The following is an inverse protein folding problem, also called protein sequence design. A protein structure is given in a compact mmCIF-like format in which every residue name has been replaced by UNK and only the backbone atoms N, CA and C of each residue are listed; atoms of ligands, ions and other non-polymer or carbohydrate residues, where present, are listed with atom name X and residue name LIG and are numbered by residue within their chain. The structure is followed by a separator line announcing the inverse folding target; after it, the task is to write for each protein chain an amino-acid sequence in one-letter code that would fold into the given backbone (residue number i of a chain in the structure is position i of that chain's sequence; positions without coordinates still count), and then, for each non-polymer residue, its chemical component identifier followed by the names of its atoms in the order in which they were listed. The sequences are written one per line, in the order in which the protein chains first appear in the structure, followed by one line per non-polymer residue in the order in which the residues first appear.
data_IF_514346063894
#
_entry.id   IF_514346063894
#
_cell.length_a   1.000
_cell.length_b   1.000
_cell.length_c   1.000
_cell.angle_alpha   90.00
_cell.angle_beta   90.00
_cell.angle_gamma   90.00
#
_symmetry.space_group_name_H-M   'P 1'
#
loop_
_entity.id
_entity.type
_entity.pdbx_description
1 polymer ?
#
# COMPACT_ATOMS: atom_id res chain seq x y z
N UNK A 1 -23.81 -12.41 5.94
CA UNK A 1 -22.68 -12.69 5.28
C UNK A 1 -22.24 -14.37 5.87
N UNK A 2 -22.60 -15.61 5.72
CA UNK A 2 -21.64 -16.59 6.45
C UNK A 2 -19.94 -16.04 6.69
N UNK A 3 -19.12 -16.61 7.59
CA UNK A 3 -17.99 -16.23 7.64
C UNK A 3 -17.33 -17.39 7.48
N UNK A 4 -16.14 -18.22 6.48
CA UNK A 4 -15.84 -16.62 5.71
C UNK A 4 -16.61 -16.74 5.03
N UNK A 5 -16.45 -15.56 3.89
CA UNK A 5 -17.16 -14.60 3.10
C UNK A 5 -16.95 -15.84 1.90
N UNK A 6 -17.88 -16.22 0.77
CA UNK A 6 -17.30 -17.24 0.04
C UNK A 6 -17.01 -15.88 -1.12
N UNK A 7 -15.80 -16.38 -2.22
CA UNK A 7 -15.34 -15.62 -3.39
C UNK A 7 -16.75 -14.88 -4.19
N UNK A 8 -17.57 -15.97 -4.39
CA UNK A 8 -18.71 -15.25 -5.14
C UNK A 8 -19.35 -14.16 -4.54
N UNK A 9 -19.69 -14.12 -3.29
CA UNK A 9 -20.35 -13.20 -2.57
C UNK A 9 -19.22 -12.05 -2.85
N UNK A 10 -18.48 -11.98 -2.61
CA UNK A 10 -16.80 -11.06 -2.92
C UNK A 10 -17.20 -10.63 -4.12
N UNK A 11 -17.14 -11.33 -5.25
CA UNK A 11 -17.35 -11.18 -7.01
C UNK A 11 -18.85 -9.98 -6.76
N UNK A 12 -19.62 -10.65 -6.38
CA UNK A 12 -21.16 -9.71 -6.36
C UNK A 12 -21.02 -8.83 -5.39
N UNK A 13 -20.70 -8.45 -4.63
CA UNK A 13 -20.32 -7.43 -3.80
C UNK A 13 -19.43 -6.16 -4.62
N UNK A 14 -18.40 -6.99 -5.44
CA UNK A 14 -17.58 -6.13 -5.75
C UNK A 14 -18.40 -4.98 -7.29
N UNK A 15 -18.89 -6.19 -7.91
CA UNK A 15 -20.10 -5.71 -9.02
C UNK A 15 -21.24 -4.12 -8.32
N UNK A 16 -21.69 -4.56 -7.80
CA UNK A 16 -22.68 -3.80 -6.58
C UNK A 16 -21.68 -2.19 -6.77
N UNK A 17 -20.39 -2.59 -5.84
CA UNK A 17 -19.87 -1.47 -5.64
C UNK A 17 -19.43 -0.78 -6.84
N UNK A 18 -18.71 -1.52 -7.94
CA UNK A 18 -18.50 -0.52 -8.83
C UNK A 18 -19.66 0.10 -9.75
N UNK A 19 -20.85 -0.64 -9.61
CA UNK A 19 -21.58 0.06 -10.38
C UNK A 19 -22.95 1.34 -9.63
N UNK A 20 -22.57 1.27 -8.56
CA UNK A 20 -22.91 2.12 -7.69
C UNK A 20 -21.98 3.51 -7.25
N UNK A 21 -20.75 3.09 -7.89
CA UNK A 21 -19.53 3.87 -7.21
C UNK A 21 -19.86 5.16 -8.35
N UNK A 22 -20.24 5.75 -8.84
CA UNK A 22 -20.73 6.98 -9.99
C UNK A 22 -19.35 7.30 -10.50
N UNK A 23 -18.33 6.43 -10.64
CA UNK A 23 -17.45 6.23 -11.00
C UNK A 23 -15.51 6.55 -10.39
N UNK A 24 -15.95 6.55 -9.61
CA UNK A 24 -14.86 6.78 -8.12
C UNK A 24 -14.30 5.18 -8.12
N UNK A 25 -14.78 4.47 -8.29
CA UNK A 25 -14.26 2.91 -8.71
C UNK A 25 -14.68 2.31 -10.10
N UNK A 26 -13.13 1.65 -10.99
CA UNK A 26 -13.50 1.75 -12.45
C UNK A 26 -13.47 -0.15 -12.25
N UNK A 27 -12.64 -0.43 -11.32
CA UNK A 27 -12.48 -2.30 -11.40
C UNK A 27 -12.47 -2.55 -10.19
N UNK A 28 -13.25 -4.05 -9.77
CA UNK A 28 -13.11 -4.74 -8.85
C UNK A 28 -12.62 -6.39 -9.03
N UNK A 29 -11.15 -6.93 -8.31
CA UNK A 29 -10.59 -8.07 -8.64
C UNK A 29 -11.22 -8.80 -6.95
N UNK A 30 -11.39 -10.11 -6.89
CA UNK A 30 -11.18 -10.68 -5.89
C UNK A 30 -10.23 -11.78 -5.83
N UNK A 31 -8.77 -11.74 -4.89
CA UNK A 31 -7.65 -12.14 -4.69
C UNK A 31 -7.49 -12.92 -3.67
N UNK A 32 -7.27 -14.47 -3.53
CA UNK A 32 -7.11 -14.92 -2.20
C UNK A 32 -7.91 -14.52 -0.80
N UNK A 33 -9.47 -14.59 -1.33
CA UNK A 33 -10.53 -14.20 -0.51
C UNK A 33 -10.62 -13.13 -0.14
N UNK A 34 -9.62 -12.34 -0.73
CA UNK A 34 -9.82 -10.21 -0.42
C UNK A 34 -10.58 -9.93 -2.21
N UNK A 35 -11.34 -8.73 -1.48
CA UNK A 35 -11.92 -7.86 -2.54
C UNK A 35 -10.61 -6.26 -2.78
N UNK A 36 -10.03 -6.32 -3.92
CA UNK A 36 -9.64 -5.41 -4.06
C UNK A 36 -10.55 -4.50 -5.27
N UNK A 37 -10.54 -3.01 -4.61
CA UNK A 37 -11.05 -2.03 -5.50
C UNK A 37 -10.05 -1.37 -6.61
N UNK A 38 -10.44 -0.93 -7.49
CA UNK A 38 -9.41 0.15 -8.46
C UNK A 38 -9.76 1.16 -8.24
N UNK A 39 -9.42 2.12 -8.24
CA UNK A 39 -10.13 3.61 -8.78
C UNK A 39 -9.01 4.93 -8.87
N UNK A 40 -9.58 6.31 -9.42
CA UNK A 40 -8.55 7.14 -9.93
C UNK A 40 -8.04 8.14 -8.54
N UNK A 41 -7.35 8.30 -8.91
CA UNK A 41 -7.02 9.48 -7.68
C UNK A 41 -7.55 10.70 -7.32
N UNK A 42 -8.28 11.33 -7.98
CA UNK A 42 -9.00 12.61 -8.35
C UNK A 42 -10.36 12.49 -8.01
N UNK A 43 -10.90 11.08 -7.39
CA UNK A 43 -12.49 10.33 -6.97
C UNK A 43 -12.05 9.57 -5.46
N UNK A 44 -10.76 9.68 -5.27
CA UNK A 44 -10.77 8.85 -3.81
C UNK A 44 -11.50 8.99 -2.59
N UNK A 45 -11.66 10.29 -2.17
CA UNK A 45 -12.60 11.24 -0.83
C UNK A 45 -13.72 10.50 -1.57
N UNK A 46 -14.37 10.69 -3.26
CA UNK A 46 -15.80 10.30 -3.29
C UNK A 46 -15.61 8.70 -2.56
N UNK A 47 -14.95 8.15 -3.54
CA UNK A 47 -14.89 6.61 -3.42
C UNK A 47 -14.97 6.48 -2.04
N UNK A 48 -14.26 6.73 -1.17
CA UNK A 48 -13.82 6.40 0.36
C UNK A 48 -14.86 6.95 1.10
N UNK A 49 -15.90 8.28 0.66
CA UNK A 49 -17.10 8.45 1.51
C UNK A 49 -18.59 7.55 1.13
N UNK A 50 -18.55 6.90 -0.03
CA UNK A 50 -19.41 6.25 -0.40
C UNK A 50 -19.22 4.74 0.38
N UNK A 51 -17.68 4.18 0.08
CA UNK A 51 -17.48 3.05 1.03
C UNK A 51 -18.02 3.18 2.52
N UNK A 52 -17.91 4.38 2.92
CA UNK A 52 -18.40 4.39 4.45
C UNK A 52 -19.22 4.64 4.78
N UNK A 53 -20.26 5.38 4.01
CA UNK A 53 -22.00 5.70 4.61
C UNK A 53 -22.40 4.72 3.77
N UNK A 54 -22.71 4.19 2.44
CA UNK A 54 -23.80 3.56 1.94
C UNK A 54 -23.09 1.60 2.64
N UNK A 55 -21.75 1.57 2.34
CA UNK A 55 -21.37 0.05 2.16
C UNK A 55 -20.79 -0.25 3.87
N UNK A 56 -21.11 0.61 4.64
CA UNK A 56 -20.82 0.58 6.14
C UNK A 56 -19.33 -0.09 6.43
N UNK A 57 -18.38 0.58 5.98
CA UNK A 57 -16.59 0.01 5.99
C UNK A 57 -16.54 1.72 6.86
N UNK A 58 -16.87 1.79 8.14
CA UNK A 58 -16.24 2.10 9.00
C UNK A 58 -15.08 2.47 9.87
N UNK A 59 -14.24 1.46 9.26
CA UNK A 59 -13.22 2.38 10.29
C UNK A 59 -11.44 1.41 8.68
N UNK A 60 -10.83 2.90 8.73
CA UNK A 60 -10.01 2.93 7.80
C UNK A 60 -8.35 2.01 8.86
N UNK A 61 -8.19 0.70 8.73
CA UNK A 61 -7.22 0.14 9.18
C UNK A 61 -5.62 0.39 9.37
N UNK A 62 -5.40 0.55 7.67
CA UNK A 62 -3.70 1.32 6.96
C UNK A 62 -4.18 2.09 5.71
N UNK A 63 -3.19 2.58 5.33
CA UNK A 63 -2.92 3.20 4.15
C UNK A 63 -1.19 2.92 3.46
N UNK A 64 -0.95 1.85 2.90
CA UNK A 64 -0.21 1.84 2.17
C UNK A 64 0.78 2.32 1.08
N UNK A 65 1.86 2.89 0.79
CA UNK A 65 2.20 3.69 -0.31
C UNK A 65 2.89 1.86 -1.26
N UNK A 66 2.62 1.68 -2.33
CA UNK A 66 3.60 0.81 -3.14
C UNK A 66 4.61 1.55 -4.03
N UNK A 67 5.79 1.03 -4.26
CA UNK A 67 6.48 1.69 -5.51
C UNK A 67 6.78 0.53 -6.89
N UNK A 68 6.23 0.99 -7.47
CA UNK A 68 6.25 0.17 -9.53
C UNK A 68 7.35 1.17 -9.90
N UNK A 69 8.90 0.96 -10.05
CA UNK A 69 9.18 1.97 -10.70
C UNK A 69 9.12 1.77 -12.44
N UNK A 70 8.91 0.85 -12.47
CA UNK A 70 8.28 0.21 -14.29
C UNK A 70 7.28 1.19 -15.03
N UNK A 71 6.30 1.62 -13.98
CA UNK A 71 4.81 1.76 -14.56
C UNK A 71 4.98 3.37 -14.98
N UNK A 72 4.11 4.06 -15.68
CA UNK A 72 4.25 5.31 -15.95
C UNK A 72 3.51 6.11 -14.27
N UNK A 73 2.68 5.57 -13.91
CA UNK A 73 2.15 5.67 -12.42
C UNK A 73 2.99 4.99 -11.34
N UNK A 74 4.10 5.38 -10.65
CA UNK A 74 5.36 4.73 -9.93
C UNK A 74 4.34 4.51 -8.76
N UNK A 75 3.67 5.16 -8.11
CA UNK A 75 3.01 5.08 -6.70
C UNK A 75 1.75 4.05 -6.77
N UNK A 76 1.10 2.94 -5.95
CA UNK A 76 0.22 2.77 -5.82
C UNK A 76 -0.34 3.05 -4.19
N UNK A 77 -1.56 3.84 -4.07
CA UNK A 77 -1.87 3.94 -2.50
C UNK A 77 -3.00 2.96 -2.24
N UNK A 78 -2.24 2.37 -1.41
CA UNK A 78 -3.21 0.91 -0.52
C UNK A 78 -4.14 1.69 0.45
N UNK A 79 -5.66 1.71 0.44
CA UNK A 79 -6.43 1.79 1.58
C UNK A 79 -6.94 0.57 1.96
N UNK A 80 -6.53 -0.18 3.29
CA UNK A 80 -6.82 -1.11 3.99
C UNK A 80 -8.57 -0.67 4.69
N UNK A 81 -9.56 -1.56 4.49
CA UNK A 81 -10.83 -0.99 5.29
C UNK A 81 -11.54 -1.91 5.98
N UNK A 82 -12.46 -1.91 7.12
CA UNK A 82 -12.50 -3.08 7.64
C UNK A 82 -14.06 -2.42 7.95
N UNK A 83 -15.22 -3.43 7.66
CA UNK A 83 -16.77 -3.31 8.25
C UNK A 83 -16.69 -4.34 9.23
N UNK A 84 -16.94 -3.68 10.94
CA UNK A 84 -17.58 -4.53 11.83
C UNK A 84 -18.87 -4.62 11.41
N UNK A 85 -19.62 -4.27 11.02
CA UNK A 85 -21.16 -4.59 11.00
C UNK A 85 -21.10 -5.83 9.90
N UNK A 86 -20.46 -5.65 8.90
CA UNK A 86 -20.26 -7.19 8.26
C UNK A 86 -19.34 -8.02 8.27
N UNK A 87 -18.59 -8.04 9.16
CA UNK A 87 -17.37 -8.36 9.34
C UNK A 87 -16.54 -8.87 7.78
N UNK A 88 -16.55 -7.76 6.87
CA UNK A 88 -15.50 -8.00 5.77
C UNK A 88 -14.40 -6.81 6.18
N UNK A 89 -13.38 -6.88 5.11
CA UNK A 89 -12.36 -6.26 4.53
C UNK A 89 -12.34 -5.96 3.01
N UNK A 90 -11.58 -4.96 2.82
CA UNK A 90 -11.72 -4.52 1.39
C UNK A 90 -10.50 -3.63 1.57
N UNK A 91 -9.77 -3.91 0.09
CA UNK A 91 -8.12 -3.01 -0.17
C UNK A 91 -8.83 -1.87 -1.11
N UNK A 92 -8.64 -0.40 -1.53
CA UNK A 92 -8.96 0.09 -2.57
C UNK A 92 -7.29 0.97 -2.85
N UNK A 93 -7.05 0.54 -4.07
CA UNK A 93 -6.22 0.81 -4.41
C UNK A 93 -6.28 2.30 -5.42
N UNK A 94 -5.32 2.86 -5.46
CA UNK A 94 -4.98 4.24 -6.57
C UNK A 94 -3.79 4.85 -7.03
N UNK A 95 -3.77 4.80 -8.18
CA UNK A 95 -2.55 5.39 -8.89
C UNK A 95 -2.25 6.49 -8.63
N UNK A 96 -0.87 7.09 -8.03
CA UNK A 96 0.28 8.19 -8.18
C UNK A 96 0.94 8.11 -9.49
N UNK A 97 1.51 9.61 -9.55
CA UNK A 97 2.81 9.64 -9.87
C UNK A 97 3.90 10.60 -9.12
N UNK A 98 4.73 11.06 -9.29
CA UNK A 98 5.68 11.61 -8.39
C UNK A 98 5.22 13.73 -8.15
N UNK A 99 4.28 13.89 -9.01
CA UNK A 99 4.01 15.26 -9.61
C UNK A 99 2.81 15.45 -9.12
N UNK A 100 1.37 14.53 -9.17
CA UNK A 100 0.27 14.28 -9.02
C UNK A 100 -0.06 13.89 -7.53
N UNK A 101 -0.77 15.02 -7.18
CA UNK A 101 -1.34 15.52 -5.63
C UNK A 101 -2.45 13.95 -5.32
N UNK A 102 -2.63 13.25 -4.83
CA UNK A 102 -3.68 12.73 -4.35
C UNK A 102 -4.68 13.48 -3.43
N UNK A 103 -5.95 13.73 -3.26
CA UNK A 103 -7.10 14.49 -2.28
C UNK A 103 -6.45 13.37 -1.15
N UNK A 104 -6.32 14.57 0.23
CA UNK A 104 -6.99 13.92 1.55
C UNK A 104 -7.87 13.43 1.86
N UNK A 105 -7.63 12.27 2.59
CA UNK A 105 -8.91 11.72 3.17
C UNK A 105 -9.48 11.61 4.46
N UNK A 106 -7.98 12.99 5.01
CA UNK A 106 -8.57 13.47 6.72
C UNK A 106 -9.95 13.80 7.07
N UNK A 107 -10.46 14.36 6.02
CA UNK A 107 -12.14 14.29 5.93
C UNK A 107 -13.03 13.55 6.65
N UNK A 108 -12.70 12.27 5.93
CA UNK A 108 -13.53 11.54 6.07
C UNK A 108 -13.17 10.16 7.42
N UNK A 109 -12.08 10.09 6.97
CA UNK A 109 -10.96 9.22 7.84
C UNK A 109 -10.18 9.84 8.71
N UNK A 110 -10.41 10.21 10.14
CA UNK A 110 -9.42 10.77 11.13
C UNK A 110 -8.11 10.68 11.23
N UNK A 111 -8.32 9.02 11.12
CA UNK A 111 -6.62 8.17 11.42
C UNK A 111 -5.94 8.62 10.37
N UNK A 112 -6.47 9.17 9.04
CA UNK A 112 -5.45 8.81 7.86
C UNK A 112 -4.44 10.01 7.89
N UNK A 113 -4.81 11.12 9.02
CA UNK A 113 -3.99 11.97 9.36
C UNK A 113 -2.28 11.77 9.05
N UNK A 114 -1.89 10.35 9.94
CA UNK A 114 -0.81 9.85 10.47
C UNK A 114 -0.37 9.23 9.52
N UNK A 115 -1.52 8.56 8.45
CA UNK A 115 -0.93 7.53 7.22
C UNK A 115 -0.54 8.47 6.26
N UNK A 116 -1.15 9.00 5.76
CA UNK A 116 -0.81 10.34 4.85
C UNK A 116 0.46 10.83 5.34
N UNK A 117 1.00 11.17 6.42
CA UNK A 117 2.44 11.77 6.82
C UNK A 117 3.24 10.94 6.39
N UNK A 118 3.16 9.81 6.94
CA UNK A 118 3.69 8.65 7.09
C UNK A 118 4.27 8.16 5.41
N UNK A 119 3.10 8.06 4.13
CA UNK A 119 3.36 7.91 3.46
C UNK A 119 3.71 8.81 2.43
N UNK A 120 3.51 10.48 2.84
CA UNK A 120 4.85 11.44 2.37
C UNK A 120 6.04 11.07 2.76
N UNK A 121 6.13 10.69 4.06
CA UNK A 121 7.23 10.68 4.28
C UNK A 121 8.61 9.69 3.88
N UNK A 122 7.81 8.38 3.60
CA UNK A 122 8.81 6.93 3.22
C UNK A 122 8.51 7.36 1.33
N UNK A 123 7.29 7.59 0.91
CA UNK A 123 7.23 7.31 -0.49
C UNK A 123 6.99 9.05 -1.43
N UNK A 124 7.01 9.89 -0.62
CA UNK A 124 7.09 11.16 -1.07
C UNK A 124 5.41 11.40 -2.20
N UNK A 125 4.46 10.70 -1.34
CA UNK A 125 3.36 11.25 -1.93
C UNK A 125 2.72 12.07 -1.44
N UNK A 126 2.20 13.46 -2.83
CA UNK A 126 1.51 14.37 -2.18
C UNK A 126 0.01 14.28 -1.36
N UNK A 127 -0.28 14.76 -0.63
CA UNK A 127 -1.82 14.46 -0.41
C UNK A 127 -1.94 16.10 -0.32
N UNK A 128 -3.31 16.77 -1.29
CA UNK A 128 -3.99 17.41 -1.35
C UNK A 128 -5.05 17.64 -0.54
N UNK A 129 -5.02 19.10 0.31
CA UNK A 129 -5.92 19.48 1.32
C UNK A 129 -5.48 18.52 2.46
N UNK A 130 -4.39 18.27 3.15
CA UNK A 130 -4.10 17.76 4.01
C UNK A 130 -3.45 18.79 5.31
N UNK A 131 -4.31 19.04 6.53
CA UNK A 131 -4.25 20.12 7.55
C UNK A 131 -2.42 20.03 7.89
N UNK A 132 -1.73 19.18 8.14
CA UNK A 132 -0.48 19.51 8.45
C UNK A 132 0.20 18.23 7.93
N UNK A 133 0.74 18.51 6.67
CA UNK A 133 1.89 17.60 5.97
C UNK A 133 3.64 17.95 5.97
N UNK A 134 3.46 16.77 6.87
CA UNK A 134 5.08 16.77 7.17
C UNK A 134 5.90 15.30 7.54
N UNK A 135 6.82 15.21 7.74
CA UNK A 135 7.51 14.15 7.69
C UNK A 135 7.67 13.51 9.23
N UNK A 136 7.48 12.38 9.33
CA UNK A 136 6.98 11.65 10.56
C UNK A 136 7.75 10.66 11.53
N UNK A 137 8.83 9.80 10.56
CA UNK A 137 9.56 8.80 10.88
C UNK A 137 11.05 9.36 10.31
N UNK A 138 11.42 9.70 9.49
CA UNK A 138 12.81 10.65 9.27
C UNK A 138 13.03 11.75 9.98
N UNK A 139 14.59 11.90 10.29
CA UNK A 139 15.04 13.00 11.26
C UNK A 139 14.88 14.12 10.17
N UNK A 140 14.57 15.69 10.84
CA UNK A 140 14.36 16.62 10.75
C UNK A 140 14.88 16.84 9.66
N UNK A 141 16.51 16.67 9.01
CA UNK A 141 17.27 17.06 8.57
C UNK A 141 17.44 15.95 6.83
N UNK A 142 16.44 15.00 7.06
CA UNK A 142 16.55 13.63 6.09
C UNK A 142 16.32 14.46 4.57
N UNK A 143 17.14 13.90 3.71
CA UNK A 143 16.65 14.04 2.51
C UNK A 143 16.63 12.79 1.35
N UNK A 144 15.30 13.18 0.81
CA UNK A 144 14.58 11.37 0.20
C UNK A 144 13.76 10.99 0.96
N UNK A 145 13.19 9.99 0.08
CA UNK A 145 12.48 8.94 0.67
C UNK A 145 12.83 7.57 0.56
N UNK A 146 12.78 7.09 1.85
CA UNK A 146 13.49 5.91 2.26
C UNK A 146 13.13 4.50 1.88
N UNK A 147 11.93 4.25 1.44
CA UNK A 147 10.71 3.28 1.00
C UNK A 147 10.83 3.14 -0.60
N UNK A 148 11.04 4.30 -1.27
CA UNK A 148 11.37 4.17 -2.71
C UNK A 148 12.98 3.24 -3.34
N UNK A 149 12.52 2.58 -4.37
CA UNK A 149 13.43 1.57 -4.69
C UNK A 149 14.69 2.14 -5.45
N UNK A 150 14.88 3.06 -6.20
CA UNK A 150 15.73 4.15 -6.02
C UNK A 150 16.89 4.30 -4.83
N UNK A 151 16.10 4.00 -4.02
CA UNK A 151 17.01 5.22 -2.29
C UNK A 151 17.56 3.53 -2.35
N UNK A 152 19.12 3.75 -1.84
CA UNK A 152 20.28 2.90 -1.28
C UNK A 152 19.78 2.48 0.62
N UNK A 153 20.01 1.13 0.19
CA UNK A 153 19.90 0.50 1.86
C UNK A 153 20.99 1.39 3.16
N UNK A 154 21.87 1.39 2.75
CA UNK A 154 22.48 2.27 3.78
C UNK A 154 22.03 4.00 3.54
N UNK A 155 21.47 4.39 2.83
CA UNK A 155 21.38 5.84 2.32
C UNK A 155 22.29 6.34 2.34
N UNK A 156 22.25 7.71 2.31
CA UNK A 156 23.78 8.43 2.30
C UNK A 156 24.58 9.26 3.52
N UNK A 157 23.89 9.58 4.23
CA UNK A 157 24.48 10.33 5.39
C UNK A 157 24.56 9.14 6.78
N UNK A 158 25.98 9.08 7.41
CA UNK A 158 26.24 8.70 8.57
C UNK A 158 26.15 9.39 9.57
N UNK A 159 25.88 8.89 10.93
CA UNK A 159 26.24 9.90 12.44
C UNK A 159 27.31 9.73 12.92
N UNK A 160 28.01 10.65 13.12
CA UNK A 160 29.24 10.49 14.43
C UNK A 160 29.45 11.12 15.52
N UNK A 161 29.96 11.39 16.49
CA UNK A 161 29.92 12.29 17.67
C UNK A 161 31.45 13.08 17.36
N UNK A 162 31.02 13.70 17.39
CA UNK A 162 32.50 15.01 17.36
C UNK A 162 33.33 15.76 18.28
N UNK A 163 34.16 15.08 19.15
CA UNK A 163 34.77 15.67 20.42
C UNK A 163 35.49 16.88 20.10
N UNK A 164 35.83 17.40 19.13
CA UNK A 164 35.90 18.66 19.02
C UNK A 164 35.12 19.99 18.71
N UNK A 165 34.12 19.59 18.57
CA UNK A 165 32.98 20.50 18.18
C UNK A 165 32.08 20.47 19.32
N UNK A 166 32.13 19.12 20.09
CA UNK A 166 31.03 18.83 20.86
C UNK A 166 29.90 18.44 20.50
N UNK A 167 29.67 17.78 19.21
CA UNK A 167 28.68 18.07 18.68
C UNK A 167 28.29 16.78 17.91
N UNK A 168 26.77 15.84 17.13
CA UNK A 168 26.84 15.35 16.29
C UNK A 168 27.05 15.58 14.72
N UNK A 169 27.95 15.07 14.34
CA UNK A 169 28.00 15.44 12.83
C UNK A 169 27.36 14.40 11.48
N UNK A 170 26.75 14.85 10.61
CA UNK A 170 26.49 14.17 9.96
C UNK A 170 27.42 14.30 8.48
N UNK A 171 27.81 13.16 8.61
CA UNK A 171 28.86 12.41 6.75
C UNK A 171 28.89 11.22 6.26
N UNK A 172 28.96 11.75 5.29
CA UNK A 172 28.81 10.58 4.00
C UNK A 172 29.04 9.17 4.43
N UNK A 173 28.56 8.28 4.20
CA UNK A 173 28.60 7.05 4.16
C UNK A 173 30.14 6.19 4.02
N UNK A 174 30.89 5.74 5.30
CA UNK A 174 31.70 5.00 4.60
C UNK A 174 31.76 3.71 5.12
N UNK A 175 30.68 3.14 5.61
CA UNK A 175 30.67 1.73 6.28
C UNK A 175 30.82 0.59 5.20
N UNK A 176 30.97 -0.51 5.81
CA UNK A 176 31.29 -1.62 4.72
C UNK A 176 30.20 -2.02 3.67
N UNK A 177 30.47 -2.41 2.44
CA UNK A 177 29.80 -2.65 1.66
C UNK A 177 28.20 -3.18 2.03
N UNK A 178 27.15 -3.36 1.94
CA UNK A 178 26.01 -4.40 2.20
C UNK A 178 26.28 -5.60 0.97
N UNK A 179 26.62 -6.96 0.94
CA UNK A 179 26.64 -8.10 0.25
C UNK A 179 24.86 -8.62 -0.11
N UNK A 180 24.60 -8.65 -0.85
CA UNK A 180 23.23 -9.29 -1.39
C UNK A 180 23.91 -10.32 -2.01
N UNK A 181 22.80 -11.05 -1.50
CA UNK A 181 22.63 -12.40 -1.86
C UNK A 181 21.88 -12.96 -3.03
N UNK A 182 22.21 -13.44 -3.99
CA UNK A 182 20.93 -14.01 -4.79
C UNK A 182 20.65 -15.63 -4.77
N UNK A 183 19.44 -15.88 -4.00
CA UNK A 183 18.83 -16.96 -3.68
C UNK A 183 17.71 -17.20 -4.81
N UNK A 184 17.23 -16.95 -5.83
CA UNK A 184 16.38 -17.27 -6.44
C UNK A 184 17.36 -18.46 -6.99
N UNK A 185 16.11 -19.36 -7.82
CA UNK A 185 16.31 -20.61 -8.29
C UNK A 185 16.17 -20.27 -9.96
N UNK A 186 16.97 -21.12 -10.56
CA UNK A 186 17.21 -20.59 -11.71
C UNK A 186 16.32 -22.05 -12.67
N UNK A 187 15.22 -22.61 -11.91
CA UNK A 187 14.06 -23.38 -12.49
C UNK A 187 12.74 -22.36 -12.32
N UNK A 188 12.07 -22.52 -13.06
CA UNK A 188 10.76 -22.14 -12.47
C UNK A 188 10.21 -22.66 -10.99
N UNK A 189 10.01 -21.81 -10.37
CA UNK A 189 9.23 -22.23 -9.02
C UNK A 189 8.02 -23.39 -8.72
N UNK A 190 7.34 -24.07 -8.34
CA UNK A 190 6.11 -24.48 -8.51
C UNK A 190 5.23 -23.94 -8.45
N UNK A 191 4.11 -24.21 -9.33
CA UNK A 191 3.10 -23.39 -9.89
C UNK A 191 2.16 -22.78 -8.40
N UNK A 192 1.75 -21.49 -8.41
CA UNK A 192 1.19 -21.14 -7.25
C UNK A 192 0.33 -22.05 -6.19
N UNK A 193 0.64 -21.96 -5.04
CA UNK A 193 -0.21 -22.93 -4.03
C UNK A 193 0.98 -23.60 -3.39
N UNK A 194 0.84 -24.22 -2.14
CA UNK A 194 1.81 -25.31 -1.64
C UNK A 194 1.06 -26.74 -1.76
N UNK A 195 0.86 -26.95 -3.09
CA UNK A 195 0.41 -28.02 -3.80
C UNK A 195 1.48 -28.25 -5.22
N UNK A 196 2.69 -28.71 -5.55
CA UNK A 196 3.24 -29.05 -6.07
C UNK A 196 2.64 -30.16 -6.56
N UNK A 197 1.60 -30.54 -7.43
CA UNK A 197 1.03 -31.75 -7.99
C UNK A 197 2.72 -31.85 -8.30
N UNK A 198 3.01 -33.02 -7.09
CA UNK A 198 3.93 -34.41 -7.28
C UNK A 198 3.44 -34.80 -8.77
N UNK A 199 4.78 -35.42 -9.79
CA UNK A 199 4.19 -36.46 -11.11
C UNK A 199 3.72 -37.91 -10.27
N UNK A 200 2.62 -38.25 -10.34
CA UNK A 200 2.18 -38.81 -9.27
C UNK A 200 1.22 -39.06 -8.62
N UNK A 201 0.57 -37.87 -8.24
CA UNK A 201 -0.95 -37.35 -7.44
C UNK A 201 -1.76 -37.36 -7.89
N UNK A 202 -1.98 -37.34 -9.08
CA UNK A 202 -2.90 -37.27 -9.75
C UNK A 202 -4.40 -38.13 -10.04
N UNK A 203 -4.07 -39.12 -9.15
CA UNK A 203 -4.97 -39.98 -9.11
C UNK A 203 -6.02 -39.99 -7.70
N UNK A 204 -5.78 -38.97 -6.50
CA UNK A 204 -6.41 -38.66 -5.61
C UNK A 204 -7.73 -38.28 -5.62
N UNK A 205 -8.16 -37.40 -7.04
CA UNK A 205 -8.84 -36.48 -6.68
C UNK A 205 -10.81 -37.03 -7.60
N UNK A 206 -10.37 -38.62 -7.80
CA UNK A 206 -11.91 -39.55 -7.90
C UNK A 206 -12.00 -39.96 -6.85
N UNK A 207 -12.73 -39.42 -6.11
CA UNK A 207 -14.21 -40.19 -5.15
C UNK A 207 -15.00 -39.12 -4.75
#
# INVERSE_FOLDING_TARGET
MSWPATDAELHALGQEIVANSTGGIVAAEVAFGELNLMGPANRVVQALTYLKEVQGFHQLVDLAGVDYPERERRFDVVYHLLSMTRNLRLRLKVQTDEDTAVPSVVSVFPAADWYEREAFDMYGVFFDGHPDLRRILTDYGFHGHPLRKDFPMTGYVEVRYDPELGRVVYEPVKSVEWRNWDFLSPWEGAEKGFATLLPGDEKGESK
#
